data_IF_129320357476
#
_entry.id   IF_129320357476
#
_cell.length_a   1.000
_cell.length_b   1.000
_cell.length_c   1.000
_cell.angle_alpha   90.00
_cell.angle_beta   90.00
_cell.angle_gamma   90.00
#
_symmetry.space_group_name_H-M   'P 1'
#
loop_
_entity.id
_entity.type
_entity.pdbx_description
1 polymer ?
#
# COMPACT_ATOMS: atom_id res chain seq x y z
N UNK A 1 15.20 6.20 -6.86
CA UNK A 1 14.39 6.97 -7.10
C UNK A 1 13.74 5.82 -8.35
N UNK A 2 12.53 5.32 -8.14
CA UNK A 2 11.25 5.41 -8.27
C UNK A 2 10.29 4.39 -7.64
N UNK A 3 10.83 3.31 -7.00
CA UNK A 3 10.14 2.00 -7.07
C UNK A 3 10.16 0.72 -6.17
N UNK A 4 9.89 1.41 -5.11
CA UNK A 4 9.27 0.04 -3.57
C UNK A 4 8.64 0.71 -2.87
N UNK A 5 7.39 1.40 -2.78
CA UNK A 5 6.04 1.49 -2.26
C UNK A 5 5.16 1.48 -3.67
N UNK A 6 5.46 2.50 -4.58
CA UNK A 6 4.62 2.86 -5.96
C UNK A 6 3.93 1.37 -6.27
N UNK A 7 5.01 0.43 -6.29
CA UNK A 7 4.76 -1.14 -7.18
C UNK A 7 3.60 -1.44 -6.16
N UNK A 8 3.51 -1.90 -5.21
CA UNK A 8 2.14 -2.59 -4.27
C UNK A 8 1.15 -1.79 -4.73
N UNK A 9 1.07 -0.15 -4.66
CA UNK A 9 -0.09 0.78 -4.50
C UNK A 9 -0.88 0.39 -6.11
N UNK A 10 0.17 0.01 -6.80
CA UNK A 10 -0.07 -0.15 -8.27
C UNK A 10 -0.76 -1.20 -8.80
N UNK A 11 -0.14 -2.30 -7.81
CA UNK A 11 -0.64 -3.73 -7.94
C UNK A 11 -2.33 -3.80 -7.28
N UNK A 12 -2.47 -3.04 -6.58
CA UNK A 12 -4.04 -3.02 -5.22
C UNK A 12 -4.63 -2.32 -6.31
N UNK A 13 -4.10 -1.21 -6.75
CA UNK A 13 -4.93 -0.11 -7.78
C UNK A 13 -5.56 -0.88 -8.72
N UNK A 14 -4.77 -1.98 -9.32
CA UNK A 14 -4.89 -2.49 -10.92
C UNK A 14 -5.48 -3.16 -10.33
N UNK A 15 -5.57 -4.43 -9.52
CA UNK A 15 -6.33 -5.99 -9.14
C UNK A 15 -7.87 -4.93 -8.54
N UNK A 16 -7.96 -3.85 -8.27
CA UNK A 16 -9.47 -3.16 -8.04
C UNK A 16 -9.79 -2.84 -9.39
N UNK A 17 -9.43 -2.03 -10.21
CA UNK A 17 -9.57 -1.63 -11.23
C UNK A 17 -9.84 -2.65 -12.17
N UNK A 18 -9.42 -3.63 -12.58
CA UNK A 18 -9.81 -4.59 -13.12
C UNK A 18 -11.00 -5.80 -12.64
N UNK A 19 -11.46 -5.82 -10.94
CA UNK A 19 -12.47 -6.22 -10.79
C UNK A 19 -13.32 -5.39 -10.98
N UNK A 20 -13.67 -4.10 -10.51
CA UNK A 20 -14.52 -3.15 -10.42
C UNK A 20 -15.10 -3.18 -12.03
N UNK A 21 -14.17 -2.93 -12.86
CA UNK A 21 -14.32 -2.41 -14.22
C UNK A 21 -14.99 -3.70 -14.77
N UNK A 22 -14.79 -5.58 -14.37
CA UNK A 22 -14.54 -6.23 -15.19
C UNK A 22 -13.86 -6.83 -16.68
N UNK A 23 -12.61 -6.25 -15.94
CA UNK A 23 -11.42 -6.31 -17.29
C UNK A 23 -11.14 -7.18 -16.58
N UNK A 24 -10.75 -8.24 -17.71
CA UNK A 24 -9.51 -9.74 -17.50
C UNK A 24 -8.59 -8.79 -17.95
N UNK A 25 -7.38 -10.03 -17.47
CA UNK A 25 -5.82 -9.55 -17.56
C UNK A 25 -5.44 -9.07 -18.89
N UNK A 26 -6.23 -9.80 -19.62
CA UNK A 26 -6.14 -9.88 -21.36
C UNK A 26 -6.26 -8.27 -22.20
N UNK A 27 -7.20 -7.96 -21.45
CA UNK A 27 -7.62 -6.82 -22.29
C UNK A 27 -7.20 -5.55 -21.27
N UNK A 28 -6.93 -6.08 -20.09
CA UNK A 28 -6.11 -4.80 -19.31
C UNK A 28 -4.58 -4.73 -20.27
N UNK A 29 -3.82 -5.49 -20.28
CA UNK A 29 -2.11 -5.27 -20.77
C UNK A 29 -2.93 -4.92 -21.81
N UNK A 30 -3.61 -4.79 -23.13
CA UNK A 30 -3.84 -4.15 -24.47
C UNK A 30 -3.05 -2.96 -23.75
N UNK A 31 -3.17 -2.05 -22.99
CA UNK A 31 -2.83 -0.99 -22.34
C UNK A 31 -4.08 0.17 -22.25
N UNK A 32 -3.12 1.14 -22.38
CA UNK A 32 -4.15 2.79 -22.88
C UNK A 32 -5.11 3.11 -21.71
N UNK A 33 -5.33 2.70 -20.18
CA UNK A 33 -5.99 2.85 -19.06
C UNK A 33 -4.79 3.85 -18.17
N UNK A 34 -6.08 4.51 -17.83
CA UNK A 34 -5.71 5.89 -17.11
C UNK A 34 -6.46 5.11 -15.57
N UNK A 35 -5.75 4.68 -14.67
CA UNK A 35 -6.59 4.76 -13.31
C UNK A 35 -5.74 5.88 -12.16
N UNK A 36 -7.06 6.17 -11.86
CA UNK A 36 -7.09 7.41 -10.85
C UNK A 36 -7.20 6.77 -9.79
N UNK A 37 -6.62 6.87 -9.01
CA UNK A 37 -6.66 6.17 -7.42
C UNK A 37 -6.89 7.23 -5.92
N UNK A 38 -7.49 6.95 -5.31
CA UNK A 38 -7.95 7.69 -4.18
C UNK A 38 -6.90 8.05 -3.03
N UNK A 39 -5.49 7.68 -3.06
CA UNK A 39 -4.04 7.62 -2.80
C UNK A 39 -4.02 9.19 -2.42
N UNK A 40 -4.04 9.66 -1.06
CA UNK A 40 -3.10 10.70 -0.65
C UNK A 40 -1.89 10.62 -0.59
N UNK A 41 -0.88 11.19 -1.50
CA UNK A 41 0.87 10.98 -1.31
C UNK A 41 1.25 11.34 0.09
N UNK A 42 1.08 12.84 1.00
CA UNK A 42 1.26 13.03 1.98
C UNK A 42 0.33 11.74 3.08
N UNK A 43 -0.05 11.45 3.09
CA UNK A 43 -1.15 10.41 3.97
C UNK A 43 -0.30 8.95 3.83
N UNK A 44 0.32 8.71 2.46
CA UNK A 44 1.18 7.72 2.28
C UNK A 44 2.36 7.53 3.03
N UNK A 45 2.95 8.51 2.75
CA UNK A 45 4.58 8.99 3.79
C UNK A 45 4.31 9.14 4.91
N UNK A 46 2.92 10.33 5.70
CA UNK A 46 2.81 9.82 7.29
C UNK A 46 2.41 8.22 7.68
N UNK A 47 1.57 7.73 6.84
CA UNK A 47 1.65 6.36 7.52
C UNK A 47 2.69 5.18 6.93
N UNK A 48 3.63 5.73 6.06
CA UNK A 48 4.47 4.36 5.88
C UNK A 48 5.72 5.04 7.29
N UNK A 49 5.99 5.95 7.64
CA UNK A 49 6.70 6.83 8.78
C UNK A 49 6.40 6.69 10.19
N UNK A 50 4.84 6.31 10.35
CA UNK A 50 4.19 5.87 11.50
C UNK A 50 4.99 4.44 11.96
N UNK A 51 4.08 3.42 10.81
CA UNK A 51 4.53 2.23 11.07
C UNK A 51 6.22 2.12 10.56
N UNK A 52 6.56 3.05 10.37
CA UNK A 52 8.46 2.48 10.51
C UNK A 52 8.76 3.00 11.79
N UNK A 53 8.29 3.74 12.42
CA UNK A 53 8.75 4.37 13.69
C UNK A 53 7.87 3.22 14.65
N UNK A 54 6.73 2.34 14.31
CA UNK A 54 6.18 1.46 15.77
C UNK A 54 7.39 0.09 15.27
N UNK A 55 7.84 -0.21 13.98
CA UNK A 55 8.71 -1.13 14.21
C UNK A 55 10.39 -1.02 14.66
N UNK A 56 10.51 0.15 14.28
CA UNK A 56 11.63 0.38 15.28
C UNK A 56 11.85 0.69 16.91
N UNK A 57 10.20 0.57 17.25
CA UNK A 57 10.05 0.81 18.43
C UNK A 57 10.51 -0.93 19.41
N UNK A 58 9.30 -1.44 18.31
CA UNK A 58 9.03 -2.94 18.74
C UNK A 58 10.48 -3.27 18.44
N UNK A 59 11.60 -3.33 17.21
CA UNK A 59 12.73 -3.98 17.70
C UNK A 59 13.81 -3.78 18.26
N UNK A 60 13.51 -2.50 18.93
CA UNK A 60 14.02 -2.19 20.55
C UNK A 60 13.45 -2.51 21.30
N UNK A 61 12.53 -2.77 21.57
CA UNK A 61 11.96 -3.48 23.23
C UNK A 61 12.00 -5.12 23.10
N UNK A 62 11.59 -5.47 21.81
CA UNK A 62 11.85 -7.30 22.36
C UNK A 62 12.54 -7.14 20.69
N UNK A 63 13.71 -7.50 20.58
CA UNK A 63 13.89 -7.79 19.27
C UNK A 63 14.03 -9.48 18.38
N UNK A 64 13.43 -10.40 19.77
CA UNK A 64 13.26 -11.61 19.55
C UNK A 64 11.65 -11.80 18.84
N UNK A 65 10.79 -11.15 19.74
CA UNK A 65 9.25 -11.16 19.25
C UNK A 65 9.12 -10.09 18.02
N UNK A 66 9.91 -9.35 17.92
CA UNK A 66 9.92 -8.36 16.32
C UNK A 66 10.46 -8.95 15.25
N UNK A 67 11.12 -10.08 15.52
CA UNK A 67 11.74 -10.85 14.11
C UNK A 67 10.89 -11.66 13.33
N UNK A 68 9.59 -11.98 13.92
CA UNK A 68 8.03 -12.51 12.99
C UNK A 68 7.14 -11.37 13.67
N UNK A 69 7.38 -10.27 13.74
CA UNK A 69 6.10 -9.50 13.68
C UNK A 69 5.88 -8.73 12.41
N UNK A 70 4.64 -9.01 11.63
CA UNK A 70 3.72 -7.99 10.36
C UNK A 70 3.47 -6.89 10.52
N UNK A 71 3.53 -5.85 10.37
CA UNK A 71 2.63 -4.99 9.92
C UNK A 71 2.13 -4.34 8.78
N UNK A 72 0.84 -4.24 8.68
CA UNK A 72 -0.03 -3.38 8.42
C UNK A 72 -1.07 -2.45 9.05
N UNK A 73 -1.33 -1.35 7.67
CA UNK A 73 -2.18 -0.16 8.37
C UNK A 73 -2.33 0.58 6.98
N UNK A 74 -3.92 1.34 7.28
CA UNK A 74 -4.71 1.56 6.33
C UNK A 74 -5.04 3.11 6.96
N UNK A 75 -5.10 3.85 5.90
CA UNK A 75 -6.55 5.13 6.30
C UNK A 75 -7.71 5.24 5.24
N UNK A 76 -8.20 5.62 6.71
CA UNK A 76 -10.00 5.75 5.33
C UNK A 76 -10.49 6.55 5.91
N UNK A 77 -10.82 7.62 4.97
CA UNK A 77 -11.91 8.69 4.86
C UNK A 77 -13.26 8.31 5.22
N UNK A 78 -14.19 9.14 5.76
CA UNK A 78 -15.13 9.22 6.30
C UNK A 78 -16.47 8.47 5.63
N UNK A 79 -16.06 8.98 3.88
CA UNK A 79 -16.60 8.33 3.23
C UNK A 79 -16.78 7.12 2.24
N UNK A 80 -15.22 6.29 3.02
CA UNK A 80 -14.71 5.19 3.04
C UNK A 80 -13.74 4.99 1.63
N UNK A 81 -12.92 6.22 1.11
CA UNK A 81 -12.47 5.96 0.26
C UNK A 81 -10.73 5.55 1.28
N UNK A 82 -10.16 4.79 0.51
CA UNK A 82 -8.68 4.57 1.13
C UNK A 82 -7.89 6.09 1.03
N UNK A 83 -7.41 6.18 1.47
CA UNK A 83 -6.41 7.07 1.54
C UNK A 83 -4.70 7.45 1.72
N UNK A 84 -4.50 6.37 2.36
CA UNK A 84 -3.09 5.39 2.40
C UNK A 84 -3.06 4.06 2.94
N UNK A 85 -2.20 3.09 2.28
CA UNK A 85 -2.06 1.63 2.25
C UNK A 85 -0.87 1.48 2.52
N UNK A 86 -0.05 0.93 4.17
CA UNK A 86 0.76 0.04 4.30
C UNK A 86 0.78 -1.38 4.40
N UNK A 87 1.00 -2.12 3.33
CA UNK A 87 1.30 -3.69 3.47
C UNK A 87 2.02 -4.52 4.03
N UNK A 88 3.49 -3.62 4.25
CA UNK A 88 4.75 -4.57 4.98
C UNK A 88 5.59 -4.30 4.26
N UNK A 89 7.12 -4.67 4.75
CA UNK A 89 8.54 -4.82 4.31
C UNK A 89 8.51 -4.97 3.17
N UNK A 90 7.72 -6.32 2.64
CA UNK A 90 8.00 -7.33 1.58
C UNK A 90 7.35 -6.96 0.74
N UNK A 91 7.26 -5.61 0.09
CA UNK A 91 6.67 -4.71 -1.29
C UNK A 91 8.05 -3.79 -1.32
N UNK A 92 9.48 -3.89 -0.96
CA UNK A 92 10.37 -2.74 -1.05
C UNK A 92 11.43 -3.78 -1.98
#
# INVERSE_FOLDING_TARGET
DTGKQSDYLVELATQYAKKAAHISDQQFDLGGYQIYTTFDRKRETALADAVTKARKKALKNDPKAAKTAHYGASSVAADGKILAVYGGPDHR
#
